data_IF_723048372378
#
_entry.id   IF_723048372378
#
_cell.length_a   1.000
_cell.length_b   1.000
_cell.length_c   1.000
_cell.angle_alpha   90.00
_cell.angle_beta   90.00
_cell.angle_gamma   90.00
#
_symmetry.space_group_name_H-M   'P 1'
#
loop_
_entity.id
_entity.type
_entity.pdbx_description
1 polymer ?
#
# COMPACT_ATOMS: atom_id res chain seq x y z
N UNK A 1 -16.14 29.48 33.82
CA UNK A 1 -16.86 28.80 32.66
C UNK A 1 -15.47 28.53 31.89
N UNK A 2 -15.15 27.83 31.76
CA UNK A 2 -14.05 27.12 30.56
C UNK A 2 -14.46 26.46 29.41
N UNK A 3 -14.71 27.33 28.37
CA UNK A 3 -15.41 27.06 27.06
C UNK A 3 -14.32 25.20 26.46
N UNK A 4 -14.64 23.95 26.49
CA UNK A 4 -13.81 23.29 26.29
C UNK A 4 -13.98 23.30 24.53
N UNK A 5 -13.01 24.14 23.85
CA UNK A 5 -13.04 23.75 22.51
C UNK A 5 -13.04 22.12 22.22
N UNK A 6 -13.76 21.99 21.26
CA UNK A 6 -14.00 20.57 21.09
C UNK A 6 -12.48 20.11 20.14
N UNK A 7 -11.73 19.27 20.34
CA UNK A 7 -10.94 18.49 19.11
C UNK A 7 -11.04 18.12 17.88
N UNK A 8 -10.61 18.14 17.43
CA UNK A 8 -10.65 18.37 15.39
C UNK A 8 -11.39 16.87 15.43
N UNK A 9 -12.16 16.63 15.22
CA UNK A 9 -12.63 15.60 14.71
C UNK A 9 -11.67 14.47 14.04
N UNK A 10 -10.98 13.36 14.36
CA UNK A 10 -9.90 12.86 13.58
C UNK A 10 -10.40 12.52 11.87
N UNK A 11 -10.63 13.85 10.81
CA UNK A 11 -11.00 13.35 9.49
C UNK A 11 -10.47 12.03 9.39
N UNK A 12 -11.57 11.07 8.74
CA UNK A 12 -10.68 9.81 8.09
C UNK A 12 -9.56 10.11 7.18
N UNK A 13 -8.35 9.54 7.19
CA UNK A 13 -7.51 9.73 6.35
C UNK A 13 -7.96 9.02 5.13
N UNK A 14 -8.73 9.75 4.23
CA UNK A 14 -9.12 9.60 2.39
C UNK A 14 -8.49 8.52 1.92
N UNK A 15 -7.09 9.15 1.49
CA UNK A 15 -5.91 8.50 0.76
C UNK A 15 -5.89 6.56 1.75
N UNK A 16 -5.82 6.71 2.47
CA UNK A 16 -5.74 5.27 3.00
C UNK A 16 -7.12 4.47 3.55
N UNK A 17 -8.13 5.04 3.52
CA UNK A 17 -9.56 4.47 3.29
C UNK A 17 -9.91 3.73 1.91
N UNK A 18 -9.51 4.97 1.03
CA UNK A 18 -9.41 4.48 -0.73
C UNK A 18 -9.22 3.22 -0.87
N UNK A 19 -7.17 2.97 -0.42
CA UNK A 19 -6.51 2.31 -0.53
C UNK A 19 -7.00 0.75 -0.01
N UNK A 20 -7.16 0.69 1.40
CA UNK A 20 -7.80 -0.26 1.92
C UNK A 20 -9.28 -0.81 1.17
N UNK A 21 -10.06 -0.02 1.02
CA UNK A 21 -10.97 -0.23 0.24
C UNK A 21 -10.88 -0.83 -1.35
N UNK A 22 -10.07 -0.11 -1.68
CA UNK A 22 -9.07 -1.07 -3.18
C UNK A 22 -8.75 -2.54 -2.51
N UNK A 23 -8.27 -2.48 -1.81
CA UNK A 23 -7.69 -3.91 -1.38
C UNK A 23 -8.86 -4.96 -0.94
N UNK A 24 -9.67 -4.74 -0.01
CA UNK A 24 -10.72 -5.36 0.14
C UNK A 24 -11.40 -5.68 -0.54
N UNK A 25 -12.25 -4.44 -1.72
CA UNK A 25 -12.84 -5.30 -3.03
C UNK A 25 -12.02 -6.26 -4.27
N UNK A 26 -10.64 -5.95 -4.23
CA UNK A 26 -9.81 -6.53 -4.98
C UNK A 26 -10.16 -8.21 -4.44
N UNK A 27 -9.53 -8.15 -3.28
CA UNK A 27 -9.81 -9.73 -2.14
C UNK A 27 -11.05 -10.30 -3.01
N UNK A 28 -12.62 -9.58 -2.62
CA UNK A 28 -13.59 -10.17 -3.40
C UNK A 28 -13.77 -10.45 -4.77
N UNK A 29 -13.61 -9.46 -5.51
CA UNK A 29 -14.20 -9.11 -7.00
C UNK A 29 -13.02 -9.55 -7.69
N UNK A 30 -12.17 -9.52 -7.69
CA UNK A 30 -10.54 -9.66 -8.23
C UNK A 30 -10.05 -7.99 -8.58
N UNK A 31 -8.62 -7.53 -9.19
CA UNK A 31 -8.49 -6.39 -9.36
C UNK A 31 -9.12 -6.10 -10.82
N UNK A 32 -9.10 -6.86 -11.60
CA UNK A 32 -9.07 -6.77 -13.14
C UNK A 32 -9.99 -5.69 -13.34
N UNK A 33 -11.34 -6.20 -12.51
CA UNK A 33 -12.87 -5.91 -12.64
C UNK A 33 -13.02 -4.66 -12.09
N UNK A 34 -12.01 -4.34 -11.38
CA UNK A 34 -12.79 -2.87 -10.22
C UNK A 34 -12.00 -1.71 -10.94
N UNK A 35 -12.80 -0.41 -11.34
CA UNK A 35 -12.77 0.89 -11.54
C UNK A 35 -12.61 1.59 -10.32
N UNK A 36 -12.15 2.58 -10.52
CA UNK A 36 -12.12 3.69 -9.38
C UNK A 36 -13.84 4.24 -8.57
N UNK A 37 -14.56 4.83 -9.57
CA UNK A 37 -15.75 4.64 -9.40
C UNK A 37 -16.32 3.33 -8.56
N UNK A 38 -15.85 2.29 -8.45
CA UNK A 38 -16.39 1.19 -7.64
C UNK A 38 -15.77 1.40 -6.48
N UNK A 39 -14.21 1.95 -6.30
CA UNK A 39 -13.89 1.83 -4.61
C UNK A 39 -14.34 3.21 -4.17
N UNK A 40 -14.64 4.51 -4.86
CA UNK A 40 -15.00 5.61 -4.71
C UNK A 40 -16.19 5.45 -3.81
N UNK A 41 -17.33 4.56 -4.25
CA UNK A 41 -18.20 4.61 -3.95
C UNK A 41 -18.57 3.24 -2.53
N UNK A 42 -17.82 2.62 -2.77
CA UNK A 42 -17.42 1.53 -1.73
C UNK A 42 -17.02 2.17 -0.66
N UNK A 43 -16.08 2.91 -0.58
CA UNK A 43 -15.43 3.82 0.28
C UNK A 43 -16.25 5.03 0.47
N UNK A 44 -17.40 5.33 0.14
CA UNK A 44 -18.52 6.38 0.82
C UNK A 44 -17.75 7.91 0.44
N UNK A 45 -17.16 7.47 -0.22
CA UNK A 45 -16.30 9.10 -0.55
C UNK A 45 -16.49 9.53 -2.48
N UNK A 46 -16.98 11.12 -2.05
CA UNK A 46 -17.03 12.02 -3.61
C UNK A 46 -16.38 11.51 -4.59
N UNK A 47 -16.91 10.85 -5.65
CA UNK A 47 -15.96 10.54 -6.88
C UNK A 47 -15.04 11.38 -7.48
N UNK A 48 -15.41 13.07 -7.42
CA UNK A 48 -14.83 13.79 -7.93
C UNK A 48 -13.83 14.09 -6.86
N UNK A 49 -13.48 13.82 -5.60
CA UNK A 49 -12.51 13.52 -4.39
C UNK A 49 -11.68 12.34 -4.75
N UNK A 50 -11.90 11.27 -5.14
CA UNK A 50 -11.61 10.10 -5.16
C UNK A 50 -10.74 10.30 -6.57
N UNK A 51 -10.73 10.72 -7.50
CA UNK A 51 -10.09 10.91 -8.56
C UNK A 51 -9.16 11.98 -8.26
N UNK A 52 -9.33 13.24 -7.27
CA UNK A 52 -8.45 13.86 -7.32
C UNK A 52 -7.30 13.53 -6.47
N UNK A 53 -7.41 12.55 -5.79
CA UNK A 53 -6.43 11.94 -4.79
C UNK A 53 -6.17 10.87 -5.75
N UNK A 54 -6.51 10.01 -6.37
CA UNK A 54 -6.26 9.12 -7.10
C UNK A 54 -6.41 8.91 -8.88
N UNK A 55 -6.26 9.61 -9.75
CA UNK A 55 -6.19 9.65 -10.56
C UNK A 55 -6.50 8.21 -11.61
N UNK A 56 -5.69 7.14 -11.04
CA UNK A 56 -5.84 5.90 -11.91
C UNK A 56 -5.82 4.60 -10.75
N UNK A 57 -5.87 3.76 -11.00
CA UNK A 57 -6.08 2.48 -9.97
C UNK A 57 -4.32 1.86 -9.75
N UNK A 58 -3.43 2.47 -10.91
CA UNK A 58 -1.88 2.60 -10.53
C UNK A 58 -1.42 3.40 -9.29
N UNK A 59 -2.25 4.64 -9.13
CA UNK A 59 -2.05 5.20 -8.28
C UNK A 59 -2.22 5.37 -7.48
N UNK A 60 -3.39 4.12 -7.42
CA UNK A 60 -3.48 3.51 -5.68
C UNK A 60 -2.55 2.27 -5.23
N UNK A 61 -2.03 1.63 -6.28
CA UNK A 61 -1.43 0.78 -6.17
C UNK A 61 0.14 1.42 -5.76
N UNK A 62 0.55 2.11 -6.20
CA UNK A 62 1.81 3.12 -6.15
C UNK A 62 1.90 3.55 -4.41
N UNK A 63 0.41 4.14 -4.17
CA UNK A 63 0.62 4.85 -2.66
C UNK A 63 0.75 3.79 -1.74
N UNK A 64 -0.13 2.68 -2.29
CA UNK A 64 -0.31 1.38 -1.33
C UNK A 64 1.11 0.70 -0.98
N UNK A 65 1.92 0.56 -2.00
CA UNK A 65 3.46 0.01 -1.96
C UNK A 65 4.24 1.06 -1.34
N UNK A 66 4.39 2.73 -1.18
CA UNK A 66 5.05 3.45 -0.37
C UNK A 66 4.76 3.48 0.95
N UNK A 67 3.71 3.25 1.10
CA UNK A 67 2.68 2.92 2.77
C UNK A 67 3.53 2.04 3.33
N UNK A 68 3.28 0.25 2.69
CA UNK A 68 4.15 -0.61 3.06
C UNK A 68 5.41 0.27 2.97
N UNK A 69 7.01 0.21 1.84
CA UNK A 69 8.01 0.81 2.16
C UNK A 69 8.49 1.64 3.38
N UNK A 70 7.54 2.37 3.30
CA UNK A 70 7.40 3.54 5.03
C UNK A 70 7.29 2.94 6.43
N UNK A 71 6.40 1.99 6.28
CA UNK A 71 6.58 1.19 7.17
C UNK A 71 7.77 0.36 7.46
N UNK A 72 8.15 -0.46 6.61
CA UNK A 72 9.30 -0.95 6.96
C UNK A 72 10.69 -0.26 7.35
N UNK A 73 10.33 0.53 6.87
CA UNK A 73 12.10 1.55 6.72
C UNK A 73 12.08 2.52 8.53
N UNK A 74 10.74 2.48 9.00
CA UNK A 74 10.45 2.85 10.16
C UNK A 74 10.78 1.93 11.20
N UNK A 75 10.72 0.85 11.00
CA UNK A 75 10.68 -0.18 12.19
C UNK A 75 11.98 -0.56 11.89
N UNK A 76 12.64 -0.74 10.78
CA UNK A 76 14.22 -0.96 10.60
C UNK A 76 15.24 0.26 10.95
N UNK A 77 14.75 1.47 11.04
CA UNK A 77 15.19 2.60 12.00
C UNK A 77 15.41 2.34 13.32
N UNK A 78 14.43 1.69 14.45
CA UNK A 78 13.84 1.85 15.59
C UNK A 78 14.91 0.47 16.04
N UNK A 79 15.09 -0.21 14.93
CA UNK A 79 15.80 -1.45 15.63
C UNK A 79 17.35 -1.76 15.29
N UNK A 80 18.00 -1.64 16.22
CA UNK A 80 19.52 -1.89 15.88
C UNK A 80 20.14 -2.77 15.01
N UNK A 81 20.24 -2.56 13.69
CA UNK A 81 21.00 -3.46 12.52
C UNK A 81 22.53 -4.15 12.90
N UNK A 82 22.69 -5.19 13.65
CA UNK A 82 23.47 -5.70 14.30
C UNK A 82 23.55 -6.74 13.35
N UNK A 83 25.07 -7.34 12.73
CA UNK A 83 24.75 -8.38 12.37
C UNK A 83 25.47 -8.33 10.26
N UNK A 84 25.52 -9.37 10.22
CA UNK A 84 25.68 -8.95 8.67
C UNK A 84 24.74 -8.85 7.64
N UNK A 85 24.76 -8.56 6.99
CA UNK A 85 24.15 -7.69 5.76
C UNK A 85 22.92 -8.67 5.03
N UNK A 86 23.57 -9.93 5.22
CA UNK A 86 22.39 -11.18 4.61
C UNK A 86 21.21 -11.33 5.92
N UNK A 87 21.67 -10.96 7.08
CA UNK A 87 20.85 -11.43 8.34
C UNK A 87 20.06 -9.88 8.22
N UNK A 88 20.69 -9.09 8.26
CA UNK A 88 19.97 -7.99 7.94
C UNK A 88 18.91 -7.72 6.64
N UNK A 89 19.20 -8.51 5.57
CA UNK A 89 18.24 -8.30 4.71
C UNK A 89 17.51 -9.56 4.85
N UNK A 90 17.53 -10.38 5.49
CA UNK A 90 16.74 -11.35 5.74
C UNK A 90 15.35 -10.86 6.80
N UNK A 91 15.65 -10.09 7.85
CA UNK A 91 14.90 -9.22 8.92
C UNK A 91 14.10 -9.01 7.92
N UNK A 92 14.21 -7.98 7.34
CA UNK A 92 13.85 -6.88 6.65
C UNK A 92 12.80 -7.47 5.36
N UNK A 93 13.12 -8.39 5.16
CA UNK A 93 12.37 -9.05 3.91
C UNK A 93 11.08 -9.39 4.72
N UNK A 94 11.25 -10.05 6.13
CA UNK A 94 10.14 -10.82 6.69
C UNK A 94 10.01 -9.92 7.25
N UNK A 95 10.30 -8.24 7.91
CA UNK A 95 9.23 -7.08 8.04
C UNK A 95 8.35 -7.23 7.10
N UNK A 96 8.94 -7.04 6.01
CA UNK A 96 7.68 -7.03 4.83
C UNK A 96 6.64 -7.43 4.62
N UNK A 97 7.16 -9.20 4.84
CA UNK A 97 6.11 -9.94 4.55
C UNK A 97 4.79 -9.55 5.63
N UNK A 98 5.24 -9.47 7.78
CA UNK A 98 4.41 -9.21 8.48
C UNK A 98 3.39 -8.33 8.14
N UNK A 99 3.94 -7.05 7.89
CA UNK A 99 3.54 -5.69 6.96
C UNK A 99 2.30 -6.02 6.08
N UNK A 100 2.79 -7.26 5.10
CA UNK A 100 1.85 -7.63 3.92
C UNK A 100 0.38 -8.56 4.71
N UNK A 101 1.31 -8.82 5.67
CA UNK A 101 0.10 -10.36 5.91
C UNK A 101 -2.11 -9.70 6.44
N UNK A 102 -2.32 -8.54 6.41
CA UNK A 102 -3.31 -8.20 6.92
C UNK A 102 -3.78 -7.86 5.88
N UNK A 103 -3.48 -7.56 4.53
CA UNK A 103 -3.76 -7.36 3.23
C UNK A 103 -3.60 -8.65 2.15
N UNK A 104 -3.11 -9.72 2.25
CA UNK A 104 -2.55 -10.94 1.64
C UNK A 104 -3.79 -11.50 0.61
N UNK A 105 -4.67 -11.35 1.13
CA UNK A 105 -6.25 -11.26 -0.12
C UNK A 105 -6.02 -10.95 -1.15
N UNK A 106 -6.28 -9.51 -0.90
CA UNK A 106 -5.81 -8.38 -1.75
C UNK A 106 -4.72 -8.57 -2.53
N UNK A 107 -3.60 -8.28 -1.96
CA UNK A 107 -2.29 -8.46 -2.97
C UNK A 107 -2.23 -9.49 -3.37
N UNK A 108 -2.85 -10.96 -3.23
CA UNK A 108 -2.58 -11.95 -3.99
C UNK A 108 -3.74 -12.13 -5.30
N UNK A 109 -4.97 -11.23 -5.23
CA UNK A 109 -5.67 -10.58 -5.96
C UNK A 109 -5.55 -9.75 -7.16
N UNK A 110 -4.99 -8.77 -6.52
CA UNK A 110 -3.60 -8.77 -7.85
C UNK A 110 -2.10 -8.37 -8.28
N UNK A 111 -2.10 -9.64 -7.76
CA UNK A 111 -0.91 -10.01 -8.12
C UNK A 111 -1.01 -11.32 -9.25
N UNK A 112 -2.15 -12.07 -9.17
CA UNK A 112 -2.69 -12.33 -10.53
C UNK A 112 -3.15 -12.04 -11.44
N UNK A 113 -4.28 -10.66 -11.64
CA UNK A 113 -4.82 -10.32 -12.35
C UNK A 113 -3.31 -9.55 -13.14
N UNK A 114 -2.28 -8.89 -12.42
CA UNK A 114 -1.59 -8.22 -13.16
C UNK A 114 -0.52 -9.40 -13.88
N UNK A 115 -0.29 -10.56 -13.46
CA UNK A 115 0.39 -11.55 -14.03
C UNK A 115 -0.34 -12.14 -15.47
N UNK A 116 -1.27 -12.24 -15.50
CA UNK A 116 -2.68 -12.08 -16.55
C UNK A 116 -2.31 -11.41 -17.87
N UNK A 117 -1.69 -9.59 -17.46
CA UNK A 117 -1.70 -8.94 -18.36
C UNK A 117 -0.42 -8.13 -18.70
N UNK A 118 0.23 -8.68 -20.00
CA UNK A 118 1.46 -8.44 -20.52
C UNK A 118 2.22 -6.92 -19.78
N UNK A 119 0.81 -6.12 -20.53
CA UNK A 119 1.38 -4.36 -19.91
C UNK A 119 1.56 -3.87 -18.65
N UNK A 120 0.55 -4.66 -17.78
CA UNK A 120 0.43 -4.18 -16.33
C UNK A 120 1.39 -4.72 -16.13
N UNK A 121 2.05 -6.13 -16.01
CA UNK A 121 3.30 -6.83 -16.03
C UNK A 121 4.50 -5.89 -15.38
N UNK A 122 4.59 -4.77 -16.56
CA UNK A 122 5.97 -4.15 -17.08
C UNK A 122 6.24 -2.53 -15.90
N UNK A 123 5.00 -2.24 -15.86
CA UNK A 123 4.85 -1.64 -14.75
C UNK A 123 4.71 -2.08 -13.31
N UNK A 124 4.88 -3.02 -12.92
CA UNK A 124 4.40 -4.14 -12.11
C UNK A 124 6.12 -4.23 -11.67
N UNK A 125 6.92 -5.07 -12.38
CA UNK A 125 8.46 -5.17 -12.34
C UNK A 125 9.25 -3.93 -11.86
N UNK A 126 9.14 -2.42 -13.01
CA UNK A 126 10.21 -1.87 -12.46
C UNK A 126 9.51 -0.73 -10.70
N UNK A 127 8.15 -0.95 -10.47
CA UNK A 127 7.91 -0.38 -9.16
C UNK A 127 7.92 -1.53 -8.22
N UNK A 128 8.44 -3.21 -8.43
CA UNK A 128 9.04 -4.17 -7.32
C UNK A 128 10.45 -3.89 -7.26
N UNK A 129 11.35 -4.03 -8.37
CA UNK A 129 12.52 -2.99 -8.30
C UNK A 129 13.04 -1.94 -7.58
N UNK A 130 12.34 -0.78 -7.60
CA UNK A 130 12.46 0.28 -6.42
C UNK A 130 11.94 -0.23 -5.53
N UNK A 131 11.53 -0.70 -4.70
CA UNK A 131 11.07 -1.22 -3.53
C UNK A 131 12.39 -2.23 -2.86
N UNK A 132 12.52 -3.19 -4.19
CA UNK A 132 13.87 -4.15 -3.46
C UNK A 132 15.01 -3.27 -3.27
N UNK A 133 15.53 -2.35 -4.35
CA UNK A 133 16.49 -1.06 -4.34
C UNK A 133 16.47 -0.85 -3.29
N UNK A 134 15.24 -0.19 -2.65
CA UNK A 134 15.25 0.37 -1.20
C UNK A 134 15.68 -0.17 0.05
N UNK A 135 15.39 -1.86 0.11
CA UNK A 135 15.41 -2.60 1.31
C UNK A 135 16.54 -3.01 0.88
N UNK A 136 17.45 -3.08 -0.15
CA UNK A 136 19.19 -3.24 -0.58
C UNK A 136 19.89 -1.88 0.61
N UNK A 137 19.19 -0.78 0.17
CA UNK A 137 20.06 0.82 0.78
C UNK A 137 19.89 0.54 2.09
N UNK A 138 18.96 -0.15 2.92
CA UNK A 138 18.32 -0.31 3.81
C UNK A 138 19.36 -1.68 4.87
N UNK A 139 19.54 -2.40 3.99
CA UNK A 139 20.47 -3.74 3.98
C UNK A 139 22.09 -3.33 4.66
N UNK A 140 22.66 -2.11 3.84
CA UNK A 140 24.03 -1.45 3.89
C UNK A 140 24.65 -2.32 3.14
#
# INVERSE_FOLDING_TARGET
>A
MTKRTPSPRNKPDLPSLIIDTALALAARDGWAQLCIIDIAVAANVPIGEAFAIFPSKQAILTAFRNRIDQTVVAGTELDSLDGAVRDRLFDILMRRLEVLLPWKEGVAAIARDTLRDPLASLHGITSLNRSMALMAECAG
#
